data_IF_753974744406
#
_entry.id   IF_753974744406
#
_cell.length_a   1.000
_cell.length_b   1.000
_cell.length_c   1.000
_cell.angle_alpha   90.00
_cell.angle_beta   90.00
_cell.angle_gamma   90.00
#
_symmetry.space_group_name_H-M   'P 1'
#
loop_
_entity.id
_entity.type
_entity.pdbx_description
1 polymer ?
#
# COMPACT_ATOMS: atom_id res chain seq x y z
N UNK A 1 -14.31 -0.70 39.69
CA UNK A 1 -12.39 -2.10 39.75
C UNK A 1 -12.12 -2.24 40.56
N UNK A 2 -11.53 -2.90 40.60
CA UNK A 2 -10.66 -3.50 42.39
C UNK A 2 -9.20 -3.19 42.17
N UNK A 3 -8.60 -2.40 43.49
CA UNK A 3 -6.79 -2.13 43.04
C UNK A 3 -6.33 -3.51 42.50
N UNK A 4 -6.71 -4.75 43.21
CA UNK A 4 -5.86 -5.86 42.63
C UNK A 4 -5.89 -6.13 41.30
N UNK A 5 -7.22 -5.90 40.72
CA UNK A 5 -6.98 -6.63 39.15
C UNK A 5 -6.62 -5.23 38.27
N UNK A 6 -6.68 -4.31 38.53
CA UNK A 6 -5.65 -3.24 37.91
C UNK A 6 -4.45 -3.31 38.27
N UNK A 7 -3.82 -3.46 39.34
CA UNK A 7 -2.53 -4.19 39.55
C UNK A 7 -2.05 -5.21 38.48
N UNK A 8 -2.94 -6.63 38.53
CA UNK A 8 -2.35 -7.90 37.93
C UNK A 8 -2.32 -7.74 36.67
N UNK A 9 -3.62 -6.53 35.99
CA UNK A 9 -3.14 -6.08 34.73
C UNK A 9 -1.82 -5.61 34.00
N UNK A 10 -1.79 -4.59 34.99
CA UNK A 10 -0.05 -4.05 34.45
C UNK A 10 0.89 -5.27 35.04
N UNK A 11 1.19 -5.70 35.67
CA UNK A 11 2.02 -7.21 35.69
C UNK A 11 2.09 -7.74 34.11
N UNK A 12 0.92 -7.93 33.98
CA UNK A 12 0.79 -8.53 32.75
C UNK A 12 1.28 -8.01 31.62
N UNK A 13 1.10 -6.66 31.18
CA UNK A 13 1.48 -6.14 29.98
C UNK A 13 3.19 -5.89 30.34
N UNK A 14 3.83 -5.67 31.53
CA UNK A 14 5.11 -5.18 31.93
C UNK A 14 6.07 -6.74 31.62
N UNK A 15 4.75 -7.97 31.71
CA UNK A 15 5.65 -9.12 31.38
C UNK A 15 5.80 -9.54 30.23
N UNK A 16 4.96 -8.92 29.49
CA UNK A 16 4.72 -9.28 27.63
C UNK A 16 5.73 -8.26 26.91
N UNK A 17 6.69 -7.29 27.95
CA UNK A 17 7.12 -6.19 27.37
C UNK A 17 6.98 -5.33 26.40
N UNK A 18 7.83 -3.97 26.42
CA UNK A 18 7.42 -3.24 25.38
C UNK A 18 7.21 -3.43 23.92
N UNK A 19 8.34 -4.69 23.86
CA UNK A 19 8.05 -5.47 22.26
C UNK A 19 7.28 -5.99 21.67
N UNK A 20 6.29 -6.27 22.41
CA UNK A 20 4.75 -7.11 21.74
C UNK A 20 4.01 -5.78 21.54
N UNK A 21 4.62 -4.73 20.29
CA UNK A 21 3.61 -4.01 19.46
C UNK A 21 2.91 -4.95 18.53
N UNK A 22 1.95 -6.05 19.10
CA UNK A 22 1.35 -6.94 17.96
C UNK A 22 0.65 -5.85 17.81
N UNK A 23 0.35 -4.73 17.48
CA UNK A 23 -0.59 -4.51 16.93
C UNK A 23 -0.56 -4.48 15.14
N UNK A 24 -1.14 -5.67 15.15
CA UNK A 24 -1.27 -6.30 13.70
C UNK A 24 -1.73 -5.52 12.68
N UNK A 25 -1.23 -4.52 12.43
CA UNK A 25 -1.56 -3.69 11.76
C UNK A 25 -1.29 -4.34 10.17
N UNK A 26 -3.01 -4.37 10.16
CA UNK A 26 -3.76 -4.76 8.26
C UNK A 26 -3.51 -3.53 7.54
N UNK A 27 -2.68 -4.10 7.00
CA UNK A 27 -2.72 -2.33 5.29
C UNK A 27 -3.41 -3.16 5.20
N UNK A 28 -3.71 -1.84 4.04
CA UNK A 28 -4.76 -1.89 3.34
C UNK A 28 -4.73 -1.23 2.16
N UNK A 29 -5.07 -1.75 0.53
CA UNK A 29 -4.94 -1.13 -0.20
C UNK A 29 -4.24 0.06 -0.54
N UNK A 30 -4.68 1.18 0.45
CA UNK A 30 -4.54 2.44 0.27
C UNK A 30 -3.10 3.02 0.80
N UNK A 31 -2.64 1.93 2.04
CA UNK A 31 -1.37 2.20 2.46
C UNK A 31 0.02 1.76 1.27
N UNK A 32 0.52 2.81 0.73
CA UNK A 32 1.42 2.67 -0.42
C UNK A 32 2.45 3.74 0.06
N UNK A 33 3.32 3.05 0.07
CA UNK A 33 4.85 3.69 0.19
C UNK A 33 5.63 3.73 -1.16
N UNK A 34 6.46 5.32 -1.40
CA UNK A 34 6.41 5.30 -2.85
C UNK A 34 8.12 5.75 -2.71
N UNK A 35 8.92 5.25 -3.63
CA UNK A 35 10.11 6.03 -3.35
C UNK A 35 10.36 6.12 -5.44
N UNK A 36 11.02 6.88 -5.82
CA UNK A 36 11.47 7.55 -7.07
C UNK A 36 13.21 7.38 -7.72
N UNK A 37 13.35 7.27 -8.71
CA UNK A 37 14.83 6.92 -9.57
C UNK A 37 14.55 7.65 -10.92
N UNK A 38 14.98 8.80 -11.36
CA UNK A 38 14.96 9.80 -12.52
C UNK A 38 13.44 9.33 -13.08
N UNK A 39 13.45 9.03 -14.19
CA UNK A 39 11.39 8.97 -14.79
C UNK A 39 10.69 8.16 -14.42
N UNK A 40 11.35 7.60 -13.09
CA UNK A 40 10.16 6.24 -12.80
C UNK A 40 9.96 6.49 -11.12
N UNK A 41 8.40 6.17 -10.61
CA UNK A 41 7.88 6.36 -9.92
C UNK A 41 7.60 4.79 -9.56
N UNK A 42 8.36 4.64 -8.06
CA UNK A 42 7.86 3.14 -7.45
C UNK A 42 6.68 3.22 -6.03
N UNK A 43 5.49 2.91 -6.62
CA UNK A 43 4.17 2.60 -5.50
C UNK A 43 4.62 0.86 -5.11
N UNK A 44 4.80 1.30 -3.68
CA UNK A 44 4.47 -0.13 -3.00
C UNK A 44 3.15 -0.30 -2.51
N UNK A 45 2.41 -1.26 -2.83
CA UNK A 45 1.23 -1.40 -2.21
C UNK A 45 1.14 -2.46 -1.26
N UNK A 46 1.32 -2.21 0.14
CA UNK A 46 1.79 -2.86 1.49
C UNK A 46 0.29 -4.15 1.41
N UNK A 47 -0.57 -3.86 0.73
CA UNK A 47 -1.75 -4.51 0.91
C UNK A 47 -2.67 -4.91 -0.35
N UNK A 48 -1.94 -6.51 -1.17
CA UNK A 48 -2.57 -5.98 -2.78
C UNK A 48 -4.53 -6.27 -2.49
N UNK A 49 -4.96 -5.49 -3.49
CA UNK A 49 -6.83 -5.93 -3.48
C UNK A 49 -7.08 -6.78 -3.71
N UNK A 50 -8.23 -7.48 -3.57
CA UNK A 50 -8.69 -9.13 -4.17
C UNK A 50 -9.13 -8.81 -5.50
N UNK A 51 -9.97 -7.77 -6.05
CA UNK A 51 -10.36 -7.14 -6.74
C UNK A 51 -9.27 -7.04 -8.06
N UNK A 52 -8.15 -6.41 -7.65
CA UNK A 52 -6.85 -6.03 -8.46
C UNK A 52 -7.32 -4.55 -9.21
N UNK A 53 -8.42 -3.68 -8.27
CA UNK A 53 -8.20 -2.43 -8.56
C UNK A 53 -7.29 -1.52 -7.95
N UNK A 54 -6.36 -0.47 -7.52
CA UNK A 54 -6.20 0.49 -7.09
C UNK A 54 -6.16 1.85 -7.18
N UNK A 55 -6.25 2.49 -5.61
CA UNK A 55 -6.63 3.76 -6.03
C UNK A 55 -5.52 5.08 -5.53
N UNK A 56 -4.82 5.32 -6.58
CA UNK A 56 -3.64 6.20 -5.94
C UNK A 56 -3.67 7.53 -5.62
N UNK A 57 -4.71 8.63 -4.78
CA UNK A 57 -4.69 9.87 -4.63
C UNK A 57 -4.03 10.55 -4.86
N UNK A 58 -2.54 10.69 -4.43
CA UNK A 58 -1.62 11.50 -4.46
C UNK A 58 -0.97 11.79 -6.06
N UNK A 59 -1.35 10.22 -6.97
CA UNK A 59 -0.72 10.68 -8.47
C UNK A 59 -1.78 11.37 -9.76
N UNK A 60 -3.51 11.29 -8.81
CA UNK A 60 -4.56 12.15 -9.38
C UNK A 60 -4.27 13.59 -9.57
N UNK A 61 -5.00 13.93 -10.89
CA UNK A 61 -5.28 15.68 -10.96
C UNK A 61 -5.84 16.23 -9.99
N UNK A 62 -6.27 15.77 -8.81
CA UNK A 62 -6.89 17.06 -8.12
C UNK A 62 -5.72 17.03 -7.22
N UNK A 63 -4.90 16.34 -6.18
CA UNK A 63 -3.98 16.96 -6.05
C UNK A 63 -2.54 17.29 -6.13
N UNK A 64 -2.61 17.33 -7.58
CA UNK A 64 -1.78 17.83 -8.71
C UNK A 64 -0.40 17.93 -8.35
N UNK A 65 0.05 16.34 -7.26
CA UNK A 65 1.49 16.48 -6.72
C UNK A 65 2.48 16.16 -7.82
N UNK A 66 1.62 15.55 -8.83
CA UNK A 66 2.53 14.94 -10.08
C UNK A 66 2.49 15.34 -11.23
N UNK A 67 2.91 16.34 -11.95
CA UNK A 67 3.30 17.11 -13.20
C UNK A 67 3.36 16.44 -14.43
N UNK A 68 4.09 15.36 -14.42
CA UNK A 68 4.31 14.50 -15.41
C UNK A 68 3.46 13.39 -16.12
N UNK A 69 3.27 13.49 -17.16
CA UNK A 69 2.39 12.24 -18.47
C UNK A 69 3.02 10.93 -17.51
N UNK A 70 1.74 10.01 -17.20
CA UNK A 70 2.12 8.78 -16.83
C UNK A 70 2.26 7.99 -18.37
N UNK A 71 3.13 7.18 -18.74
CA UNK A 71 3.26 6.27 -20.11
C UNK A 71 3.22 5.06 -19.68
N UNK A 72 3.52 4.68 -18.94
CA UNK A 72 3.55 2.66 -18.64
C UNK A 72 3.24 2.82 -16.86
N UNK A 73 2.33 1.46 -16.62
CA UNK A 73 2.39 1.27 -15.22
C UNK A 73 3.08 -0.09 -15.78
N UNK A 74 4.28 -1.07 -14.69
CA UNK A 74 4.37 -2.58 -14.92
C UNK A 74 4.60 -3.14 -13.55
N UNK A 75 3.90 -3.89 -13.20
CA UNK A 75 3.65 -4.42 -11.88
C UNK A 75 5.12 -5.38 -12.37
N UNK A 76 6.08 -5.25 -10.93
CA UNK A 76 7.46 -5.37 -10.74
C UNK A 76 7.40 -7.19 -10.23
N UNK A 77 8.36 -8.20 -10.89
CA UNK A 77 8.11 -9.56 -11.13
C UNK A 77 7.42 -10.38 -11.75
N UNK A 78 6.46 -9.40 -12.39
CA UNK A 78 5.40 -10.37 -13.64
C UNK A 78 5.54 -9.30 -15.23
N UNK A 79 5.58 -9.89 -15.90
CA UNK A 79 4.96 -9.47 -17.21
C UNK A 79 3.93 -8.41 -17.39
N UNK A 80 3.54 -7.88 -16.76
CA UNK A 80 2.06 -7.47 -16.66
C UNK A 80 2.04 -5.83 -16.79
N UNK A 81 1.38 -5.48 -17.21
CA UNK A 81 0.81 -3.71 -17.93
C UNK A 81 -0.40 -3.57 -17.46
N UNK A 82 -0.84 -3.25 -16.44
CA UNK A 82 -2.25 -2.96 -16.20
C UNK A 82 -2.71 -1.85 -16.90
N UNK A 83 -3.91 -1.73 -16.74
CA UNK A 83 -4.53 -0.60 -17.62
C UNK A 83 -4.81 0.35 -16.81
N UNK A 84 -4.60 1.87 -16.68
CA UNK A 84 -4.84 3.11 -16.31
C UNK A 84 -5.61 4.20 -16.23
N UNK A 85 -6.42 4.82 -15.36
CA UNK A 85 -7.01 6.33 -15.91
C UNK A 85 -6.79 6.94 -14.87
N UNK A 86 -6.05 8.08 -15.54
CA UNK A 86 -5.90 9.71 -14.14
C UNK A 86 -6.64 10.64 -14.58
N UNK A 87 -7.49 10.69 -13.44
CA UNK A 87 -9.04 11.57 -13.24
C UNK A 87 -8.95 11.89 -11.81
N UNK A 88 -9.33 12.10 -11.15
CA UNK A 88 -9.63 12.83 -9.93
C UNK A 88 -8.46 12.05 -9.34
N UNK A 89 -8.28 10.50 -9.18
CA UNK A 89 -6.90 9.79 -8.63
C UNK A 89 -6.27 9.47 -9.79
N UNK A 90 -5.33 8.35 -9.84
CA UNK A 90 -4.75 7.21 -10.63
C UNK A 90 -5.33 6.39 -10.23
N UNK A 91 -6.56 5.45 -10.96
CA UNK A 91 -6.91 4.44 -10.59
C UNK A 91 -6.44 3.53 -11.61
N UNK A 92 -5.88 2.21 -11.14
CA UNK A 92 -5.37 1.00 -11.88
C UNK A 92 -6.03 0.12 -11.84
N UNK A 93 -5.98 -0.81 -12.79
CA UNK A 93 -6.91 -2.10 -13.17
C UNK A 93 -5.82 -3.05 -13.16
N UNK A 94 -6.17 -3.85 -12.68
CA UNK A 94 -5.06 -5.21 -13.18
C UNK A 94 -5.84 -6.73 -13.22
N UNK A 95 -6.87 -6.36 -12.84
CA UNK A 95 -8.12 -7.53 -12.84
C UNK A 95 -7.80 -8.46 -11.71
N UNK A 96 -9.43 -9.17 -11.54
CA UNK A 96 -9.31 -9.67 -9.68
C UNK A 96 -8.36 -11.24 -10.34
N UNK A 97 -7.73 -11.64 -9.47
CA UNK A 97 -7.07 -13.03 -9.00
C UNK A 97 -5.82 -13.15 -10.30
N UNK A 98 -5.48 -11.95 -11.06
CA UNK A 98 -4.40 -12.10 -12.15
C UNK A 98 -3.20 -11.98 -10.89
N UNK A 99 -3.10 -11.63 -9.57
CA UNK A 99 -1.60 -11.56 -8.69
C UNK A 99 -2.07 -12.35 -7.61
N UNK A 100 -1.23 -13.25 -7.05
CA UNK A 100 -1.72 -13.96 -5.98
C UNK A 100 -0.45 -13.16 -4.61
N UNK A 101 -0.84 -12.18 -4.33
CA UNK A 101 0.58 -11.60 -3.28
C UNK A 101 0.55 -12.32 -1.99
N UNK A 102 -0.54 -13.17 -1.55
CA UNK A 102 -0.54 -13.50 -0.19
C UNK A 102 -0.46 -11.91 0.62
N UNK A 103 0.71 -12.12 1.83
CA UNK A 103 0.92 -10.85 2.30
C UNK A 103 1.83 -10.24 2.13
N UNK A 104 2.32 -10.56 1.00
CA UNK A 104 3.35 -9.85 0.31
C UNK A 104 2.94 -8.87 -0.09
N UNK A 105 3.93 -7.39 -0.11
CA UNK A 105 3.40 -6.07 -0.64
C UNK A 105 3.91 -6.34 -2.20
N UNK A 106 3.12 -5.37 -3.29
CA UNK A 106 3.34 -5.80 -4.36
C UNK A 106 3.73 -3.99 -4.81
N UNK A 107 4.82 -4.31 -6.19
CA UNK A 107 5.56 -3.12 -6.44
C UNK A 107 5.09 -2.62 -8.01
N UNK A 108 4.39 -1.58 -8.45
CA UNK A 108 4.32 -0.85 -9.30
C UNK A 108 5.65 0.36 -9.57
N UNK A 109 5.77 -0.42 -10.68
CA UNK A 109 7.06 0.66 -11.57
C UNK A 109 5.87 1.66 -12.54
N UNK A 110 5.93 2.88 -12.03
CA UNK A 110 4.94 4.11 -13.25
C UNK A 110 6.29 4.97 -13.45
N UNK A 111 5.99 4.84 -14.70
CA UNK A 111 7.25 5.53 -16.25
C UNK A 111 6.31 6.64 -16.29
N UNK A 112 7.07 7.64 -16.48
CA UNK A 112 6.82 9.64 -16.48
C UNK A 112 7.36 9.93 -17.33
N UNK A 113 7.32 11.38 -18.12
CA UNK A 113 7.73 12.03 -18.82
C UNK A 113 7.29 13.27 -18.52
#
# INVERSE_FOLDING_TARGET
MKKEQYLSLIDEVIAQGPYTDTYDKHFTSEDIRFTSKSNHIYATVLHWPEDGEIHIKALGNDMKLLKSTIRDIEILGTDLHPAFARNKELDISCGGGVIEAGDMPVVLKITVK
#
